data_IF_661393771448
#
_entry.id   IF_661393771448
#
_cell.length_a   1.000
_cell.length_b   1.000
_cell.length_c   1.000
_cell.angle_alpha   90.00
_cell.angle_beta   90.00
_cell.angle_gamma   90.00
#
_symmetry.space_group_name_H-M   'P 1'
#
loop_
_entity.id
_entity.type
_entity.pdbx_description
1 polymer ?
#
# COMPACT_ATOMS: atom_id res chain seq x y z
N UNK A 1 -24.66 6.02 15.24
CA UNK A 1 -25.57 6.38 16.70
C UNK A 1 -25.18 6.23 17.74
N UNK A 2 -25.18 4.96 18.56
CA UNK A 2 -24.40 4.83 19.60
C UNK A 2 -22.78 5.13 20.19
N UNK A 3 -22.21 5.12 19.08
CA UNK A 3 -20.82 5.52 19.45
C UNK A 3 -20.83 7.21 19.60
N UNK A 4 -21.56 7.97 19.15
CA UNK A 4 -21.52 9.02 19.93
C UNK A 4 -21.69 9.56 21.45
N UNK A 5 -22.78 8.27 21.74
CA UNK A 5 -22.95 8.86 23.13
C UNK A 5 -21.44 8.15 24.32
N UNK A 6 -20.13 7.68 23.53
CA UNK A 6 -18.82 7.80 23.75
C UNK A 6 -17.83 8.91 23.38
N UNK A 7 -17.92 9.26 21.53
CA UNK A 7 -17.28 10.38 21.86
C UNK A 7 -17.83 11.46 21.73
N UNK A 8 -19.09 12.22 21.25
CA UNK A 8 -18.94 13.29 21.68
C UNK A 8 -19.96 13.44 23.21
N UNK A 9 -20.52 12.72 23.81
CA UNK A 9 -20.86 12.76 25.27
C UNK A 9 -19.80 12.08 26.58
N UNK A 10 -19.15 11.59 26.65
CA UNK A 10 -18.23 11.07 27.54
C UNK A 10 -16.85 11.70 27.14
N UNK A 11 -16.62 11.90 25.50
CA UNK A 11 -15.46 12.63 25.49
C UNK A 11 -15.36 14.25 25.45
N UNK A 12 -16.82 14.35 25.49
CA UNK A 12 -17.36 16.01 25.00
C UNK A 12 -16.81 16.69 24.09
N UNK A 13 -16.42 16.28 23.12
CA UNK A 13 -15.45 16.95 21.90
C UNK A 13 -16.31 18.01 21.47
N UNK A 14 -15.77 19.14 20.94
CA UNK A 14 -16.49 20.19 20.15
C UNK A 14 -16.53 19.89 18.64
N UNK A 15 -17.37 19.75 18.32
CA UNK A 15 -17.92 18.20 17.04
C UNK A 15 -18.09 20.35 16.08
N UNK A 16 -18.38 21.34 16.49
CA UNK A 16 -18.52 22.24 15.77
C UNK A 16 -17.04 22.86 15.09
N UNK A 17 -16.09 22.78 16.53
CA UNK A 17 -14.35 23.04 15.95
C UNK A 17 -13.93 21.86 15.22
N UNK A 18 -13.73 20.42 15.51
CA UNK A 18 -13.23 19.50 15.18
C UNK A 18 -14.16 18.49 15.01
N UNK A 19 -14.81 18.45 14.17
CA UNK A 19 -16.07 17.35 13.86
C UNK A 19 -15.36 15.90 13.58
N UNK A 20 -14.24 15.43 13.45
CA UNK A 20 -13.45 14.06 13.18
C UNK A 20 -13.40 13.43 14.36
N UNK A 21 -13.09 14.17 15.42
CA UNK A 21 -13.35 13.74 16.83
C UNK A 21 -14.38 13.00 17.07
N UNK A 22 -16.05 13.29 17.02
CA UNK A 22 -16.96 12.58 16.94
C UNK A 22 -17.28 11.92 15.66
N UNK A 23 -17.73 12.24 14.47
CA UNK A 23 -18.00 11.87 13.34
C UNK A 23 -17.42 10.52 12.71
N UNK A 24 -15.70 11.21 12.83
CA UNK A 24 -14.90 10.37 12.15
C UNK A 24 -14.27 9.05 13.00
N UNK A 25 -14.01 9.66 14.43
CA UNK A 25 -13.57 8.20 15.12
C UNK A 25 -14.55 7.65 15.45
N UNK A 26 -16.14 8.01 15.31
CA UNK A 26 -16.96 7.08 15.69
C UNK A 26 -17.16 5.74 14.68
N UNK A 27 -16.72 6.16 13.69
CA UNK A 27 -16.96 5.56 11.93
C UNK A 27 -15.58 4.49 12.01
N UNK A 28 -14.53 4.93 12.47
CA UNK A 28 -13.14 4.59 12.84
C UNK A 28 -13.80 3.26 13.43
N UNK A 29 -14.29 3.12 15.00
CA UNK A 29 -14.90 2.38 16.13
C UNK A 29 -15.66 1.25 15.36
N UNK A 30 -16.82 2.00 14.50
CA UNK A 30 -17.55 1.31 13.96
C UNK A 30 -17.47 -0.20 12.82
N UNK A 31 -16.21 0.33 11.63
CA UNK A 31 -15.29 -0.19 11.60
C UNK A 31 -14.67 -1.76 11.87
N UNK A 32 -14.26 -1.17 12.95
CA UNK A 32 -13.19 -2.15 13.81
C UNK A 32 -14.02 -3.26 14.38
N UNK A 33 -15.19 -2.76 14.81
CA UNK A 33 -16.15 -3.62 15.45
C UNK A 33 -17.04 -4.18 14.11
N UNK A 34 -17.13 -4.04 13.27
CA UNK A 34 -17.89 -4.65 12.19
C UNK A 34 -16.71 -5.44 11.85
N UNK A 35 -15.31 -5.41 11.69
CA UNK A 35 -14.80 -6.17 11.16
C UNK A 35 -14.40 -7.10 11.93
N UNK A 36 -14.55 -6.95 13.35
CA UNK A 36 -14.21 -8.17 14.42
C UNK A 36 -15.73 -9.11 14.24
N UNK A 37 -16.37 -8.86 13.63
CA UNK A 37 -17.77 -9.54 13.85
C UNK A 37 -17.91 -10.11 12.62
N UNK A 38 -16.83 -9.72 11.27
CA UNK A 38 -16.80 -10.41 10.18
C UNK A 38 -17.95 -10.07 9.30
N UNK A 39 -18.15 -8.81 9.56
CA UNK A 39 -19.42 -8.22 8.54
C UNK A 39 -19.12 -7.75 7.48
N UNK A 40 -18.53 -8.24 6.58
CA UNK A 40 -17.81 -8.50 5.63
C UNK A 40 -19.20 -8.47 4.34
N UNK A 41 -18.88 -7.09 3.01
CA UNK A 41 -20.29 -6.97 1.75
C UNK A 41 -19.27 -8.08 0.69
N UNK A 42 -19.90 -9.18 0.91
CA UNK A 42 -20.00 -10.08 -0.43
C UNK A 42 -21.07 -9.28 -1.82
N UNK A 43 -20.15 -9.32 -2.44
CA UNK A 43 -20.77 -8.77 -3.99
C UNK A 43 -21.05 -9.95 -4.96
N UNK A 44 -21.26 -10.83 -4.70
CA UNK A 44 -21.40 -12.49 -5.38
C UNK A 44 -22.54 -13.19 -4.18
N UNK A 45 -23.44 -13.83 -5.27
CA UNK A 45 -23.99 -14.96 -5.04
C UNK A 45 -22.82 -16.15 -4.05
N UNK A 46 -24.00 -16.39 -3.10
CA UNK A 46 -23.35 -17.51 -1.94
C UNK A 46 -22.60 -19.06 -2.85
N UNK A 47 -23.30 -19.19 -4.22
CA UNK A 47 -22.86 -20.62 -4.98
C UNK A 47 -21.19 -20.35 -5.83
N UNK A 48 -21.70 -19.21 -6.03
CA UNK A 48 -20.25 -18.26 -6.65
C UNK A 48 -19.22 -17.88 -5.92
N UNK A 49 -19.64 -17.68 -4.56
CA UNK A 49 -18.31 -18.31 -3.54
C UNK A 49 -17.66 -19.36 -3.35
N UNK A 50 -18.56 -20.02 -3.17
CA UNK A 50 -18.40 -21.35 -3.29
C UNK A 50 -16.78 -22.10 -4.16
N UNK A 51 -17.10 -21.67 -5.13
CA UNK A 51 -16.35 -22.11 -6.48
C UNK A 51 -15.14 -20.87 -6.57
N UNK A 52 -14.59 -20.48 -5.27
CA UNK A 52 -14.05 -19.25 -5.47
C UNK A 52 -13.86 -17.89 -6.32
N UNK A 53 -15.19 -17.79 -6.73
CA UNK A 53 -15.44 -16.49 -7.63
C UNK A 53 -16.35 -15.34 -7.07
N UNK A 54 -15.78 -14.44 -6.83
CA UNK A 54 -16.43 -13.38 -6.35
C UNK A 54 -15.20 -12.40 -5.69
N UNK A 55 -15.62 -10.95 -5.18
CA UNK A 55 -15.49 -10.08 -4.34
C UNK A 55 -15.91 -10.09 -3.14
N UNK A 56 -15.10 -10.02 -2.49
CA UNK A 56 -15.74 -9.66 -0.32
C UNK A 56 -14.64 -8.14 -0.69
N UNK A 57 -15.28 -7.11 0.13
CA UNK A 57 -14.94 -6.11 0.80
C UNK A 57 -15.37 -6.09 2.16
N UNK A 58 -14.02 -5.69 3.01
CA UNK A 58 -14.20 -5.55 4.21
C UNK A 58 -14.96 -3.84 4.46
N UNK A 59 -15.40 -3.77 5.86
CA UNK A 59 -15.58 -2.80 6.02
C UNK A 59 -14.59 -1.84 5.84
N UNK A 60 -13.57 -1.83 6.20
CA UNK A 60 -12.84 -0.44 5.91
C UNK A 60 -12.08 -0.14 4.47
N UNK A 61 -12.54 -1.33 3.58
CA UNK A 61 -12.04 -1.26 2.19
C UNK A 61 -13.55 -0.45 1.61
N UNK A 62 -14.68 -0.33 2.51
CA UNK A 62 -16.03 0.16 1.86
C UNK A 62 -15.28 2.01 2.44
N UNK A 63 -14.72 2.22 2.89
CA UNK A 63 -14.77 3.37 4.24
C UNK A 63 -13.07 3.89 2.77
N UNK A 64 -12.37 3.12 2.58
CA UNK A 64 -11.19 3.37 1.80
C UNK A 64 -12.31 3.93 0.38
N UNK A 65 -12.80 3.37 -0.08
CA UNK A 65 -13.46 3.57 -1.26
C UNK A 65 -14.18 4.77 -1.30
N UNK A 66 -14.79 5.09 -0.23
CA UNK A 66 -15.42 6.81 0.28
C UNK A 66 -14.23 7.27 0.49
N UNK A 67 -13.46 7.25 1.26
CA UNK A 67 -12.08 8.38 0.81
C UNK A 67 -11.68 8.62 0.01
N UNK A 68 -11.53 7.84 -1.09
CA UNK A 68 -10.98 7.88 -2.62
C UNK A 68 -11.62 8.87 -3.46
N UNK A 69 -13.24 8.56 -3.73
CA UNK A 69 -14.21 9.25 -4.36
C UNK A 69 -14.09 11.11 -4.53
N UNK A 70 -13.48 11.26 -3.29
CA UNK A 70 -14.04 13.05 -3.01
C UNK A 70 -12.51 13.18 -3.07
N UNK A 71 -12.47 14.42 -3.67
CA UNK A 71 -11.45 15.48 -3.58
C UNK A 71 -11.40 16.36 -2.55
N UNK A 72 -11.42 16.46 -1.16
CA UNK A 72 -11.42 17.06 -0.30
C UNK A 72 -10.81 18.40 -0.79
N UNK A 73 -11.31 19.51 -0.38
CA UNK A 73 -10.86 21.05 -0.68
C UNK A 73 -9.95 21.62 0.97
N UNK A 74 -10.46 20.51 1.85
CA UNK A 74 -10.37 21.20 2.91
C UNK A 74 -10.00 19.84 4.12
N UNK A 75 -9.15 20.37 5.14
CA UNK A 75 -8.55 19.28 6.11
C UNK A 75 -9.86 18.43 6.72
N UNK A 76 -9.42 17.33 7.72
CA UNK A 76 -9.80 16.81 8.55
C UNK A 76 -10.32 17.77 9.69
N UNK A 77 -9.29 18.18 10.03
CA UNK A 77 -8.40 18.96 10.93
C UNK A 77 -9.48 20.63 11.05
N UNK A 78 -9.81 20.65 10.13
CA UNK A 78 -11.06 21.75 9.74
C UNK A 78 -12.23 21.98 10.78
N UNK A 79 -12.53 23.40 10.83
CA UNK A 79 -14.22 23.24 11.47
C UNK A 79 -15.24 23.12 10.76
N UNK A 80 -16.27 22.98 11.22
CA UNK A 80 -17.52 22.57 10.26
C UNK A 80 -18.44 23.40 9.32
N UNK A 81 -18.18 25.02 10.31
CA UNK A 81 -19.03 25.94 10.40
C UNK A 81 -18.49 26.64 9.74
N UNK A 82 -17.28 27.48 8.89
CA UNK A 82 -16.39 27.83 8.10
C UNK A 82 -15.56 27.03 7.03
N UNK A 83 -14.79 26.39 7.42
CA UNK A 83 -13.78 25.84 6.46
C UNK A 83 -14.44 23.98 6.07
N UNK A 84 -15.02 23.67 6.66
CA UNK A 84 -15.24 22.45 5.92
C UNK A 84 -16.60 22.73 4.97
N UNK A 85 -16.78 22.49 3.76
CA UNK A 85 -17.32 22.58 2.72
C UNK A 85 -18.23 21.47 2.72
N UNK A 86 -19.83 21.86 2.36
CA UNK A 86 -20.92 20.16 2.42
C UNK A 86 -19.92 19.09 2.07
N UNK A 87 -19.67 19.38 0.68
CA UNK A 87 -18.42 18.12 -0.01
C UNK A 87 -17.61 17.60 0.61
N UNK A 88 -16.54 18.44 1.66
CA UNK A 88 -15.73 17.77 2.42
C UNK A 88 -16.14 17.00 3.43
N UNK A 89 -17.43 17.80 4.03
CA UNK A 89 -18.10 17.18 5.28
C UNK A 89 -18.34 15.97 4.95
N UNK A 90 -18.90 15.64 3.88
CA UNK A 90 -18.89 13.95 3.65
C UNK A 90 -17.94 12.79 3.69
N UNK A 91 -16.56 13.79 3.66
CA UNK A 91 -15.35 12.79 3.38
C UNK A 91 -14.64 12.50 5.35
N UNK A 92 -15.05 13.53 5.74
CA UNK A 92 -14.87 13.16 7.42
C UNK A 92 -15.28 12.25 7.97
N UNK A 93 -16.32 11.12 7.78
CA UNK A 93 -16.53 9.90 8.08
C UNK A 93 -15.19 8.84 7.52
N UNK A 94 -15.04 8.88 6.20
CA UNK A 94 -14.51 7.74 5.42
C UNK A 94 -12.89 7.41 5.25
N UNK A 95 -13.02 9.28 5.25
CA UNK A 95 -11.29 9.72 5.67
C UNK A 95 -10.67 9.50 6.87
N UNK A 96 -11.35 10.03 7.86
CA UNK A 96 -10.51 9.94 9.33
C UNK A 96 -10.81 8.44 9.63
N UNK A 97 -11.75 7.20 9.16
CA UNK A 97 -11.65 5.75 9.60
C UNK A 97 -10.54 5.29 8.73
N UNK A 98 -10.36 5.55 7.45
CA UNK A 98 -8.71 5.56 6.47
C UNK A 98 -7.65 5.53 7.17
N UNK A 99 -7.54 6.81 7.94
CA UNK A 99 -6.33 7.67 8.27
C UNK A 99 -6.14 6.65 9.47
N UNK A 100 -6.95 6.33 10.41
CA UNK A 100 -6.99 6.28 11.76
C UNK A 100 -6.47 4.19 11.88
N UNK A 101 -7.15 3.90 10.75
CA UNK A 101 -6.97 2.35 10.36
C UNK A 101 -5.51 2.68 9.41
N UNK A 102 -4.92 3.49 8.95
CA UNK A 102 -3.86 3.71 8.82
C UNK A 102 -2.79 3.45 9.67
N UNK A 103 -2.50 4.45 10.54
CA UNK A 103 -1.94 4.32 12.11
C UNK A 103 -2.00 3.22 12.48
N UNK A 104 -3.06 2.54 12.56
CA UNK A 104 -3.04 1.75 13.48
C UNK A 104 -2.44 0.37 12.72
N UNK A 105 -2.11 0.18 11.75
CA UNK A 105 -1.74 -0.73 10.62
C UNK A 105 -0.14 -0.30 11.31
N UNK A 106 0.02 0.54 11.04
CA UNK A 106 1.52 1.03 11.03
C UNK A 106 2.31 0.74 12.51
N UNK A 107 1.40 0.88 13.60
CA UNK A 107 1.76 0.85 15.08
C UNK A 107 1.53 -0.52 15.76
N UNK A 108 0.64 -1.61 15.25
CA UNK A 108 -0.09 -2.37 15.36
C UNK A 108 -1.29 -2.46 16.64
N UNK A 109 -2.41 -3.09 16.72
CA UNK A 109 -3.39 -2.81 16.69
C UNK A 109 -3.33 -3.27 18.81
N UNK A 110 -2.61 -3.43 18.95
CA UNK A 110 -2.45 -3.31 20.61
C UNK A 110 -2.15 -2.35 21.13
N UNK A 111 -0.94 -1.83 20.24
CA UNK A 111 -0.82 -0.46 20.64
C UNK A 111 -1.71 0.58 20.55
N UNK A 112 -2.57 0.44 19.54
CA UNK A 112 -3.39 1.66 19.23
C UNK A 112 -4.38 1.61 20.25
N UNK A 113 -4.91 0.19 20.43
CA UNK A 113 -5.82 -0.04 21.76
C UNK A 113 -5.28 0.66 23.23
N UNK A 114 -4.12 0.61 23.40
CA UNK A 114 -3.38 1.49 24.61
C UNK A 114 -3.66 2.64 24.59
N UNK A 115 -3.38 3.25 23.46
CA UNK A 115 -3.35 5.08 22.79
C UNK A 115 -4.47 5.41 23.40
N UNK A 116 -5.80 4.61 22.67
CA UNK A 116 -6.95 5.06 23.00
C UNK A 116 -7.80 4.77 24.22
N UNK A 117 -7.47 3.61 24.75
CA UNK A 117 -7.60 3.95 26.28
C UNK A 117 -6.88 4.78 27.34
N UNK A 118 -5.60 4.91 26.88
CA UNK A 118 -4.83 6.19 27.38
C UNK A 118 -5.83 8.00 27.02
N UNK A 119 -6.16 7.77 26.39
CA UNK A 119 -6.81 9.19 25.79
C UNK A 119 -8.21 8.93 26.72
N UNK A 120 -8.86 7.96 26.26
CA UNK A 120 -10.51 7.64 27.00
C UNK A 120 -10.31 8.27 28.91
N UNK A 121 -8.93 7.74 29.44
CA UNK A 121 -8.62 7.70 30.87
C UNK A 121 -8.26 9.37 31.10
N UNK A 122 -7.29 10.12 30.20
CA UNK A 122 -7.22 11.15 30.22
C UNK A 122 -8.03 12.00 30.27
N UNK A 123 -8.74 12.21 28.99
CA UNK A 123 -10.14 13.33 28.77
C UNK A 123 -11.25 12.79 28.93
N UNK A 124 -12.03 11.47 29.30
CA UNK A 124 -13.53 11.53 29.77
C UNK A 124 -13.59 12.93 30.17
N UNK A 125 -14.91 13.51 30.08
CA UNK A 125 -15.68 14.76 30.54
C UNK A 125 -14.65 15.95 30.64
N UNK A 126 -13.75 16.32 29.56
CA UNK A 126 -12.70 17.27 29.78
C UNK A 126 -12.67 17.69 28.45
N UNK A 127 -13.27 17.53 27.52
CA UNK A 127 -13.36 18.34 25.71
C UNK A 127 -12.03 18.17 24.95
N UNK A 128 -10.99 17.09 24.87
CA UNK A 128 -10.01 17.05 24.41
C UNK A 128 -10.63 17.64 22.59
N UNK A 129 -9.21 18.43 22.71
CA UNK A 129 -9.38 18.45 21.04
C UNK A 129 -8.38 17.48 20.58
N UNK A 130 -7.97 17.95 18.67
CA UNK A 130 -7.43 17.36 17.68
C UNK A 130 -5.80 17.07 18.66
N UNK A 131 -5.09 17.84 19.01
CA UNK A 131 -3.76 18.18 19.58
C UNK A 131 -3.63 16.85 20.76
N UNK A 132 -4.96 16.90 21.78
CA UNK A 132 -5.16 15.85 22.45
C UNK A 132 -4.96 14.42 21.98
N UNK A 133 -5.79 14.36 21.31
CA UNK A 133 -5.91 12.94 20.45
C UNK A 133 -4.52 12.44 19.82
N UNK A 134 -4.24 13.73 19.32
CA UNK A 134 -2.43 13.38 18.57
C UNK A 134 -1.23 13.22 19.85
N UNK A 135 -1.36 13.52 21.14
CA UNK A 135 -0.97 13.40 21.82
C UNK A 135 -0.71 11.89 22.83
N UNK A 136 -2.45 11.62 23.13
CA UNK A 136 -2.38 10.60 23.29
C UNK A 136 -2.05 9.16 22.79
N UNK A 137 -2.11 9.64 21.23
CA UNK A 137 -1.66 8.70 19.89
C UNK A 137 -0.53 8.36 19.97
N UNK A 138 0.65 9.45 20.23
CA UNK A 138 1.56 9.63 20.17
C UNK A 138 2.46 8.79 21.05
N UNK A 139 1.59 9.14 22.66
CA UNK A 139 2.67 8.56 24.07
C UNK A 139 1.95 7.16 24.16
N UNK A 140 1.01 6.99 23.62
CA UNK A 140 0.38 5.70 24.31
C UNK A 140 0.83 4.39 23.11
N UNK A 141 0.89 5.00 21.93
CA UNK A 141 1.53 3.67 20.88
C UNK A 141 3.08 3.35 21.19
N UNK A 142 3.36 4.79 21.95
CA UNK A 142 5.35 4.84 21.57
C UNK A 142 6.07 5.48 20.09
N UNK A 143 5.02 5.36 19.19
CA UNK A 143 5.77 6.17 17.55
C UNK A 143 4.97 7.56 17.16
N UNK A 144 5.43 8.30 18.04
CA UNK A 144 5.37 9.50 17.46
C UNK A 144 5.59 9.90 16.35
N UNK A 145 6.88 9.51 15.75
CA UNK A 145 7.06 10.04 13.96
C UNK A 145 6.34 9.06 13.51
N UNK A 146 5.32 8.15 13.56
CA UNK A 146 4.42 7.58 12.65
C UNK A 146 2.77 8.67 12.71
N UNK A 147 2.64 8.80 14.35
CA UNK A 147 1.74 9.63 14.58
C UNK A 147 1.30 11.21 13.83
N UNK A 148 2.57 11.84 14.19
CA UNK A 148 3.15 13.24 13.77
C UNK A 148 2.82 13.31 12.28
N UNK A 149 3.45 12.30 11.24
CA UNK A 149 3.56 12.33 10.22
C UNK A 149 2.19 11.92 9.42
N UNK A 150 1.25 11.26 10.37
CA UNK A 150 -0.12 11.24 9.55
C UNK A 150 -1.14 12.44 9.66
N UNK A 151 -0.96 12.51 11.27
CA UNK A 151 -1.65 13.77 11.62
C UNK A 151 -1.44 15.10 10.14
N UNK A 152 -0.31 15.02 10.24
CA UNK A 152 0.29 16.38 9.47
C UNK A 152 0.07 16.64 8.43
N UNK A 153 -0.02 15.30 8.03
CA UNK A 153 -0.29 14.98 5.93
C UNK A 153 -1.55 14.91 5.61
N UNK A 154 -2.55 14.21 6.53
CA UNK A 154 -3.90 13.82 6.41
C UNK A 154 -4.86 14.13 7.02
N UNK A 155 -4.38 14.55 8.35
CA UNK A 155 -5.24 15.29 9.50
C UNK A 155 -5.45 17.11 8.96
N UNK A 156 -4.43 17.33 9.46
CA UNK A 156 -4.19 18.88 9.56
C UNK A 156 -3.86 19.32 8.06
N UNK A 157 -3.58 18.30 6.76
CA UNK A 157 -3.23 18.77 5.71
C UNK A 157 -4.55 17.91 5.02
N UNK A 158 -4.56 17.92 3.13
CA UNK A 158 -5.24 17.41 2.27
C UNK A 158 -4.03 16.63 1.57
N UNK A 159 -3.37 15.93 2.23
CA UNK A 159 -2.33 15.34 1.71
C UNK A 159 -3.09 13.67 0.82
N UNK A 160 -2.38 13.05 -0.28
CA UNK A 160 -2.83 12.19 -0.73
C UNK A 160 -1.46 11.42 -1.03
N UNK A 161 -2.09 10.06 -0.87
CA UNK A 161 -0.38 9.09 -1.63
C UNK A 161 -1.05 8.76 -2.81
N UNK A 162 -0.29 8.33 -4.13
CA UNK A 162 -0.23 7.84 -5.47
C UNK A 162 0.69 7.48 -5.60
N UNK A 163 1.27 6.11 -5.01
CA UNK A 163 2.85 6.09 -5.53
C UNK A 163 2.50 4.55 -6.47
N UNK A 164 3.53 4.58 -7.07
CA UNK A 164 3.51 3.22 -8.28
C UNK A 164 4.92 2.79 -8.63
N UNK A 165 4.90 1.43 -8.87
CA UNK A 165 5.80 0.93 -9.51
C UNK A 165 5.84 1.27 -11.02
N UNK A 166 6.54 2.03 -11.28
CA UNK A 166 6.89 2.69 -12.28
C UNK A 166 6.94 1.84 -14.02
N UNK A 167 8.39 1.08 -13.44
CA UNK A 167 8.88 0.07 -13.89
C UNK A 167 10.00 -0.85 -13.10
N UNK A 168 10.40 -2.14 -13.66
CA UNK A 168 11.16 -3.31 -13.53
C UNK A 168 11.94 -3.79 -14.34
N UNK A 169 12.99 -3.83 -14.53
CA UNK A 169 13.89 -4.46 -15.61
C UNK A 169 14.80 -5.49 -14.82
N UNK A 170 14.37 -6.56 -15.14
CA UNK A 170 15.95 -7.49 -14.97
C UNK A 170 16.62 -8.32 -15.83
N UNK A 171 17.74 -7.95 -16.14
CA UNK A 171 18.30 -8.80 -17.28
C UNK A 171 20.06 -9.33 -16.97
N UNK A 172 20.23 -9.85 -17.88
CA UNK A 172 21.91 -10.25 -17.67
C UNK A 172 22.54 -9.61 -17.51
N UNK A 173 23.62 -9.85 -16.23
CA UNK A 173 24.67 -8.46 -16.58
C UNK A 173 25.95 -9.22 -17.23
N UNK A 174 25.30 -8.99 -18.83
CA UNK A 174 27.05 -9.36 -19.53
C UNK A 174 28.08 -8.72 -19.81
N UNK A 175 29.11 -9.10 -20.17
CA UNK A 175 30.49 -8.08 -20.40
C UNK A 175 30.32 -7.24 -21.41
N UNK A 176 30.59 -6.18 -21.59
CA UNK A 176 30.53 -5.50 -22.89
C UNK A 176 32.05 -5.67 -23.62
N UNK A 177 32.10 -4.84 -24.91
CA UNK A 177 33.08 -5.17 -25.26
C UNK A 177 33.57 -3.59 -24.98
N UNK A 178 35.11 -3.96 -25.80
CA UNK A 178 36.41 -2.68 -25.18
C UNK A 178 37.62 -3.24 -24.95
N UNK A 179 38.08 -2.37 -24.20
CA UNK A 179 39.36 -2.49 -23.45
C UNK A 179 39.33 -3.25 -22.44
N UNK A 180 39.93 -4.66 -22.29
CA UNK A 180 39.90 -5.60 -20.84
C UNK A 180 41.54 -5.41 -20.28
N UNK A 181 41.78 -5.55 -19.05
CA UNK A 181 42.84 -5.90 -18.27
C UNK A 181 43.26 -7.42 -18.59
N UNK A 182 44.07 -8.29 -19.19
CA UNK A 182 44.31 -9.05 -18.78
C UNK A 182 45.67 -9.58 -18.63
N UNK A 183 46.21 -10.00 -17.24
CA UNK A 183 47.55 -10.38 -16.94
C UNK A 183 48.69 -8.58 -17.00
N UNK A 184 47.86 -7.72 -16.58
CA UNK A 184 48.64 -6.29 -16.92
C UNK A 184 48.35 -5.83 -18.33
N UNK A 185 47.81 -6.44 -19.04
CA UNK A 185 48.04 -5.65 -20.43
C UNK A 185 46.49 -5.37 -20.50
N UNK A 186 46.72 -4.33 -21.54
CA UNK A 186 44.77 -4.18 -21.83
C UNK A 186 44.85 -5.06 -23.24
N UNK A 187 43.56 -5.55 -23.67
CA UNK A 187 43.34 -6.13 -24.71
C UNK A 187 42.16 -5.64 -25.47
N UNK A 188 42.02 -5.18 -26.76
CA UNK A 188 40.89 -4.91 -27.23
C UNK A 188 40.03 -6.09 -27.37
N UNK A 189 38.78 -6.21 -26.77
CA UNK A 189 37.88 -7.60 -27.26
C UNK A 189 37.05 -7.15 -27.84
N UNK A 190 36.68 -7.51 -29.06
CA UNK A 190 35.67 -7.05 -30.10
C UNK A 190 34.36 -7.71 -29.97
N UNK A 191 33.52 -7.65 -30.86
CA UNK A 191 32.09 -7.76 -29.90
C UNK A 191 31.94 -9.51 -30.71
N UNK A 192 32.36 -10.10 -31.35
CA UNK A 192 32.55 -11.63 -32.20
C UNK A 192 32.95 -12.34 -30.90
N UNK A 193 34.57 -11.58 -30.77
CA UNK A 193 34.79 -12.66 -29.77
C UNK A 193 33.99 -12.63 -28.56
N UNK A 194 33.76 -11.23 -28.02
CA UNK A 194 32.67 -11.43 -26.69
C UNK A 194 31.64 -12.27 -26.70
N UNK A 195 30.86 -12.79 -27.91
CA UNK A 195 29.63 -13.33 -28.17
C UNK A 195 30.55 -14.74 -28.42
N UNK A 196 31.43 -15.60 -28.51
CA UNK A 196 31.77 -16.58 -28.99
C UNK A 196 32.21 -16.66 -26.81
N UNK A 197 32.67 -15.88 -25.99
CA UNK A 197 33.34 -16.14 -24.77
C UNK A 197 31.63 -16.15 -23.78
N UNK A 198 30.90 -15.35 -24.21
CA UNK A 198 29.44 -15.63 -23.15
C UNK A 198 29.01 -16.88 -23.84
N UNK A 199 29.26 -17.25 -24.86
CA UNK A 199 28.16 -18.68 -25.25
C UNK A 199 28.55 -20.09 -24.34
N UNK A 200 30.69 -20.31 -25.04
CA UNK A 200 31.35 -21.00 -24.15
C UNK A 200 31.32 -20.85 -22.44
N UNK A 201 31.13 -19.74 -21.98
CA UNK A 201 30.94 -19.61 -20.52
C UNK A 201 29.26 -20.41 -20.51
N UNK A 202 28.34 -19.76 -21.18
CA UNK A 202 26.96 -20.40 -20.73
C UNK A 202 26.83 -22.05 -21.21
N UNK A 203 27.92 -23.08 -21.84
CA UNK A 203 28.41 -24.25 -22.11
C UNK A 203 28.67 -24.46 -20.82
N UNK A 204 29.93 -24.00 -20.55
CA UNK A 204 30.58 -24.76 -19.65
C UNK A 204 30.18 -24.68 -18.29
N UNK A 205 29.36 -23.24 -17.92
CA UNK A 205 28.38 -23.59 -16.72
C UNK A 205 26.96 -24.52 -16.93
N UNK A 206 26.51 -25.19 -17.75
CA UNK A 206 25.54 -26.02 -18.25
C UNK A 206 25.93 -27.40 -17.63
N UNK A 207 27.05 -27.64 -18.42
CA UNK A 207 27.90 -28.95 -18.17
C UNK A 207 28.35 -28.84 -16.70
N UNK A 208 28.52 -28.01 -15.91
CA UNK A 208 28.58 -28.20 -14.60
C UNK A 208 27.44 -28.37 -13.88
N UNK A 209 26.37 -28.01 -14.51
CA UNK A 209 25.15 -27.39 -13.24
C UNK A 209 24.11 -28.70 -14.74
N UNK A 210 23.89 -29.70 -14.39
CA UNK A 210 22.88 -30.42 -15.56
C UNK A 210 21.74 -30.57 -15.14
N UNK A 211 21.45 -30.55 -13.62
CA UNK A 211 20.07 -30.07 -13.00
C UNK A 211 19.83 -28.91 -12.90
N UNK A 212 20.02 -27.96 -13.30
CA UNK A 212 20.22 -26.11 -13.10
C UNK A 212 18.78 -25.55 -13.35
N UNK A 213 18.09 -25.19 -12.44
CA UNK A 213 16.62 -24.75 -12.85
C UNK A 213 16.59 -23.51 -13.74
N UNK A 214 15.42 -23.13 -14.72
CA UNK A 214 15.70 -22.35 -15.47
C UNK A 214 15.83 -20.84 -15.23
N UNK A 215 15.83 -20.92 -13.63
CA UNK A 215 16.04 -18.72 -13.35
C UNK A 215 17.65 -19.23 -12.96
N UNK A 216 18.39 -19.97 -13.04
CA UNK A 216 19.91 -20.55 -12.05
C UNK A 216 20.85 -20.12 -14.12
N UNK A 217 22.09 -19.07 -14.19
CA UNK A 217 22.53 -19.12 -15.12
C UNK A 217 24.16 -19.02 -14.89
N UNK A 218 24.94 -18.73 -15.99
CA UNK A 218 26.29 -18.03 -16.56
C UNK A 218 26.42 -16.90 -15.67
N UNK A 219 25.24 -15.70 -15.51
CA UNK A 219 25.85 -14.71 -15.55
C UNK A 219 24.88 -14.53 -14.39
N UNK A 220 24.83 -12.85 -14.09
CA UNK A 220 24.01 -12.72 -12.56
C UNK A 220 23.28 -11.61 -13.60
N UNK A 221 22.26 -11.12 -12.58
CA UNK A 221 20.78 -10.17 -13.63
C UNK A 221 21.00 -9.04 -12.46
N UNK A 222 21.32 -8.12 -13.63
CA UNK A 222 21.38 -6.93 -13.24
C UNK A 222 19.86 -5.96 -12.99
N UNK A 223 18.73 -5.81 -12.21
CA UNK A 223 17.59 -5.18 -11.79
C UNK A 223 17.99 -3.63 -11.83
N UNK A 224 16.82 -3.00 -12.26
CA UNK A 224 16.45 -2.00 -12.04
C UNK A 224 14.81 -1.88 -11.45
N UNK A 225 14.82 -0.74 -10.54
CA UNK A 225 13.24 -0.56 -10.07
C UNK A 225 13.38 0.81 -10.05
N UNK A 226 12.08 1.28 -10.87
CA UNK A 226 11.98 3.15 -10.75
C UNK A 226 10.48 2.98 -9.97
N UNK A 227 10.77 4.08 -8.59
CA UNK A 227 9.29 4.08 -8.17
C UNK A 227 9.18 5.64 -8.48
N UNK A 228 7.98 5.55 -8.72
CA UNK A 228 7.22 7.28 -9.33
C UNK A 228 6.23 7.35 -7.72
N UNK A 229 6.43 8.50 -7.50
CA UNK A 229 5.48 9.22 -5.95
C UNK A 229 5.01 10.21 -6.73
N UNK A 230 3.94 9.94 -6.34
CA UNK A 230 2.76 11.42 -6.59
C UNK A 230 1.96 11.98 -5.06
N UNK A 231 2.03 12.88 -4.75
CA UNK A 231 1.21 13.29 -3.74
C UNK A 231 2.31 13.24 -2.65
N UNK A 232 1.63 13.11 -1.38
CA UNK A 232 2.25 12.87 0.00
C UNK A 232 3.33 11.95 0.03
N UNK A 233 4.79 11.88 0.16
CA UNK A 233 5.54 11.18 0.57
C UNK A 233 5.54 10.71 1.92
N UNK A 234 5.41 9.16 1.77
CA UNK A 234 5.03 8.61 3.44
C UNK A 234 6.36 7.42 2.87
N UNK A 235 6.77 7.29 4.02
CA UNK A 235 8.20 5.67 3.98
C UNK A 235 7.57 4.29 4.19
N UNK A 236 7.97 4.26 2.83
CA UNK A 236 7.47 2.61 3.19
C UNK A 236 8.18 1.28 2.19
N UNK A 237 7.76 0.09 2.03
CA UNK A 237 8.62 -0.98 1.40
C UNK A 237 8.67 -1.08 0.33
N UNK A 238 9.70 -1.40 -0.62
CA UNK A 238 9.39 -1.98 -1.71
C UNK A 238 9.91 -3.41 -1.86
N UNK A 239 9.17 -4.75 -1.80
CA UNK A 239 9.22 -5.76 -2.34
C UNK A 239 9.85 -5.99 -3.46
N UNK A 240 11.17 -6.68 -3.93
CA UNK A 240 11.38 -7.38 -5.13
C UNK A 240 11.85 -8.70 -4.96
N UNK A 241 10.52 -9.52 -6.03
CA UNK A 241 10.37 -10.64 -5.81
C UNK A 241 11.46 -11.59 -6.75
N UNK A 242 12.21 -12.82 -6.91
CA UNK A 242 13.06 -12.95 -7.54
C UNK A 242 12.47 -14.62 -7.94
N UNK A 243 12.97 -15.34 -9.13
CA UNK A 243 12.89 -16.47 -9.67
C UNK A 243 12.78 -17.69 -8.97
N UNK A 244 14.03 -17.47 -7.72
CA UNK A 244 14.47 -18.63 -6.91
C UNK A 244 13.12 -18.78 -5.91
N UNK A 245 12.58 -17.79 -5.81
CA UNK A 245 11.22 -17.57 -4.55
C UNK A 245 11.51 -16.83 -3.15
N UNK A 246 12.96 -16.23 -3.56
CA UNK A 246 13.45 -15.22 -2.82
C UNK A 246 13.05 -14.01 -3.04
N UNK A 247 12.74 -13.00 -2.02
CA UNK A 247 12.50 -11.28 -2.08
C UNK A 247 13.65 -10.48 -1.62
N UNK A 248 13.55 -9.44 -1.55
CA UNK A 248 14.65 -8.11 -1.25
C UNK A 248 13.71 -7.42 -0.93
N UNK A 249 13.43 -6.40 0.17
CA UNK A 249 13.05 -5.60 1.04
C UNK A 249 13.92 -4.04 0.84
N UNK A 250 13.17 -3.47 0.05
CA UNK A 250 13.80 -1.92 0.11
C UNK A 250 13.30 -0.48 0.64
N UNK A 251 13.85 -0.03 1.28
CA UNK A 251 13.17 0.87 1.73
C UNK A 251 13.12 2.74 0.71
N UNK A 252 11.48 2.58 0.74
CA UNK A 252 11.25 3.92 -0.08
C UNK A 252 11.19 5.02 0.96
N UNK A 253 12.11 5.67 0.85
CA UNK A 253 12.58 6.77 1.85
C UNK A 253 12.42 8.44 0.78
N UNK A 254 12.87 8.32 -0.39
CA UNK A 254 13.25 9.77 -0.88
C UNK A 254 11.79 10.45 -0.42
N UNK A 255 12.05 11.52 -0.88
CA UNK A 255 10.78 13.05 -0.81
C UNK A 255 10.34 13.04 -2.13
N UNK A 256 11.97 12.86 -3.36
CA UNK A 256 11.35 13.85 -4.78
C UNK A 256 10.39 12.82 -5.08
N UNK A 257 10.06 13.08 -6.43
CA UNK A 257 8.93 12.45 -7.38
C UNK A 257 9.22 10.85 -7.92
N UNK A 258 10.07 11.24 -7.66
CA UNK A 258 10.40 9.09 -7.97
C UNK A 258 11.89 8.64 -7.57
N UNK A 259 12.33 7.37 -7.30
CA UNK A 259 13.17 6.43 -6.65
C UNK A 259 13.63 5.61 -7.61
N UNK A 260 14.90 5.52 -7.55
CA UNK A 260 15.07 4.45 -8.85
C UNK A 260 16.28 3.43 -7.40
N UNK A 261 15.81 2.57 -7.51
CA UNK A 261 16.84 0.70 -7.08
C UNK A 261 17.63 0.26 -8.44
N UNK A 262 18.83 0.11 -8.10
CA UNK A 262 20.05 -0.66 -9.07
C UNK A 262 20.42 -1.75 -8.19
N UNK A 263 20.55 -3.10 -8.39
CA UNK A 263 21.56 -4.04 -7.74
C UNK A 263 21.38 -4.99 -8.56
N UNK A 264 22.66 -6.06 -8.36
CA UNK A 264 23.44 -7.18 -8.83
C UNK A 264 22.59 -8.50 -8.31
N UNK A 265 22.16 -9.75 -8.56
CA UNK A 265 21.37 -10.74 -8.31
C UNK A 265 21.65 -11.82 -9.03
N UNK A 266 21.86 -13.06 -8.05
CA UNK A 266 22.47 -14.29 -9.00
C UNK A 266 20.80 -14.93 -9.98
N UNK A 267 19.69 -14.37 -9.05
CA UNK A 267 18.57 -14.90 -9.74
C UNK A 267 17.77 -13.86 -10.30
N UNK A 268 17.15 -13.78 -11.44
CA UNK A 268 16.06 -12.56 -12.08
C UNK A 268 14.97 -12.05 -11.36
N UNK A 269 14.80 -11.09 -11.29
CA UNK A 269 13.91 -10.17 -10.29
C UNK A 269 12.28 -10.77 -11.84
N UNK A 270 11.62 -11.04 -10.91
CA UNK A 270 9.99 -11.12 -11.53
C UNK A 270 8.98 -10.11 -11.24
N UNK A 271 9.30 -9.86 -9.97
CA UNK A 271 8.22 -9.03 -9.55
C UNK A 271 8.80 -7.54 -8.85
N UNK A 272 7.72 -6.48 -8.69
CA UNK A 272 8.29 -5.08 -7.81
C UNK A 272 7.12 -4.82 -6.85
N UNK A 273 6.64 -4.75 -6.05
CA UNK A 273 5.68 -4.14 -4.98
C UNK A 273 5.72 -3.22 -4.14
N UNK A 274 4.88 -2.11 -4.04
CA UNK A 274 5.16 -1.58 -2.94
C UNK A 274 3.84 -1.82 -1.69
N UNK A 275 4.55 -1.28 -0.41
CA UNK A 275 3.76 -1.49 0.72
C UNK A 275 3.04 -2.83 0.44
N UNK A 276 3.98 -4.31 0.62
CA UNK A 276 3.83 -5.46 0.67
C UNK A 276 2.69 -6.26 1.74
N UNK A 277 2.80 -4.76 3.11
CA UNK A 277 2.14 -5.79 3.95
C UNK A 277 1.01 -4.56 4.39
N UNK A 278 0.34 -4.11 3.34
CA UNK A 278 -0.66 -3.05 3.21
C UNK A 278 -0.93 -2.24 4.34
N UNK A 279 -0.09 -1.45 5.03
CA UNK A 279 0.05 -0.19 5.80
C UNK A 279 -0.50 1.18 5.38
N UNK A 280 -0.43 1.12 4.08
CA UNK A 280 -0.52 2.50 3.44
C UNK A 280 -1.88 2.24 3.07
N UNK A 281 -3.09 3.15 3.70
CA UNK A 281 -4.45 3.29 3.38
C UNK A 281 -4.65 4.07 2.62
N UNK A 282 -4.34 4.80 2.54
CA UNK A 282 -4.60 6.46 1.79
C UNK A 282 -4.00 6.24 0.82
N UNK A 283 -3.48 5.85 -0.13
CA UNK A 283 -2.89 5.14 -1.27
C UNK A 283 -4.24 5.07 -2.24
N UNK A 284 -4.40 6.05 -3.44
CA UNK A 284 -5.61 6.35 -4.23
C UNK A 284 -5.98 5.19 -5.25
N UNK A 285 -4.47 4.16 -4.84
CA UNK A 285 -4.43 3.06 -6.30
C UNK A 285 -3.78 2.38 -5.84
N UNK A 286 -4.03 0.96 -5.57
CA UNK A 286 -3.33 -0.48 -4.88
C UNK A 286 -2.86 -1.05 -6.60
N UNK A 287 -3.68 -0.64 -7.46
CA UNK A 287 -3.71 -1.38 -8.81
C UNK A 287 -1.76 -0.62 -9.42
N UNK A 288 -1.74 0.25 -9.28
CA UNK A 288 -0.53 0.66 -9.86
C UNK A 288 0.71 0.09 -8.61
N UNK A 289 0.68 -0.16 -7.64
CA UNK A 289 1.79 -0.70 -6.66
C UNK A 289 2.36 -2.09 -7.03
N UNK A 290 1.98 -2.53 -7.65
CA UNK A 290 2.64 -3.50 -8.55
C UNK A 290 2.85 -3.89 -9.78
N UNK A 291 4.23 -4.82 -9.98
CA UNK A 291 4.38 -4.45 -11.53
C UNK A 291 5.51 -5.98 -12.01
N UNK A 292 5.48 -6.94 -12.95
CA UNK A 292 5.77 -7.57 -13.29
C UNK A 292 6.96 -7.42 -14.36
N UNK A 293 8.32 -8.14 -14.50
CA UNK A 293 9.06 -8.29 -15.55
C UNK A 293 8.72 -8.67 -16.74
N UNK A 294 7.82 -9.86 -16.79
CA UNK A 294 7.63 -10.38 -18.11
C UNK A 294 5.56 -10.40 -17.46
N UNK A 295 4.58 -9.98 -18.77
CA UNK A 295 3.13 -9.62 -18.54
C UNK A 295 3.08 -11.06 -18.00
N UNK A 296 2.05 -11.19 -17.02
CA UNK A 296 1.02 -11.52 -16.69
C UNK A 296 0.00 -11.72 -16.76
N UNK A 297 -0.88 -12.28 -17.74
CA UNK A 297 -2.55 -12.20 -17.63
C UNK A 297 -3.02 -12.50 -16.70
N UNK A 298 -2.72 -13.78 -15.17
CA UNK A 298 -3.52 -14.04 -14.17
C UNK A 298 -4.53 -13.23 -13.49
N UNK A 299 -3.67 -12.16 -13.30
CA UNK A 299 -4.32 -10.82 -12.86
C UNK A 299 -5.52 -10.41 -13.64
N UNK A 300 -5.34 -10.08 -14.34
CA UNK A 300 -6.69 -9.22 -15.53
C UNK A 300 -7.67 -10.71 -15.61
N UNK A 301 -7.33 -12.08 -16.01
CA UNK A 301 -8.00 -12.92 -16.20
C UNK A 301 -9.36 -13.55 -14.88
N UNK A 302 -8.59 -12.94 -13.57
CA UNK A 302 -9.17 -12.86 -12.51
C UNK A 302 -10.62 -11.91 -12.22
N UNK A 303 -9.72 -10.63 -12.33
CA UNK A 303 -10.68 -9.62 -12.66
C UNK A 303 -11.64 -9.54 -13.47
N UNK A 304 -11.84 -10.15 -14.69
CA UNK A 304 -12.64 -10.28 -15.39
C UNK A 304 -13.58 -11.21 -14.87
N UNK A 305 -13.22 -12.36 -14.95
CA UNK A 305 -13.78 -13.45 -14.51
C UNK A 305 -14.72 -12.95 -13.58
N UNK A 306 -14.01 -12.23 -12.16
CA UNK A 306 -15.34 -11.19 -10.54
C UNK A 306 -16.09 -10.41 -11.50
N UNK A 307 -15.74 -9.83 -12.31
CA UNK A 307 -16.73 -8.70 -13.07
C UNK A 307 -18.04 -9.28 -13.83
N UNK A 308 -17.20 -9.98 -14.34
CA UNK A 308 -18.38 -10.86 -15.44
C UNK A 308 -19.45 -11.46 -14.22
N UNK A 309 -19.01 -12.06 -13.00
CA UNK A 309 -20.01 -12.69 -12.41
C UNK A 309 -20.54 -12.29 -11.44
N UNK A 310 -20.12 -10.52 -11.43
CA UNK A 310 -20.53 -9.52 -10.83
C UNK A 310 -22.00 -8.60 -11.85
N UNK A 311 -21.62 -8.82 -13.05
CA UNK A 311 -22.93 -8.39 -14.03
C UNK A 311 -23.81 -9.42 -14.42
N UNK A 312 -23.58 -10.73 -14.18
CA UNK A 312 -24.53 -11.44 -14.08
C UNK A 312 -25.77 -11.91 -12.71
N UNK A 313 -24.46 -11.40 -11.84
CA UNK A 313 -25.70 -11.31 -10.46
C UNK A 313 -26.23 -10.27 -10.00
N UNK A 314 -25.80 -9.42 -11.35
CA UNK A 314 -26.89 -7.96 -11.61
C UNK A 314 -28.20 -8.20 -12.14
N UNK A 315 -27.82 -8.78 -13.45
CA UNK A 315 -28.44 -9.24 -14.06
C UNK A 315 -29.69 -10.01 -14.01
N UNK A 316 -29.16 -11.23 -13.15
CA UNK A 316 -30.13 -12.11 -11.88
C UNK A 316 -31.24 -11.33 -11.45
N UNK A 317 -30.72 -10.26 -10.76
CA UNK A 317 -31.16 -9.11 -9.65
C UNK A 317 -32.41 -8.75 -10.31
N UNK A 318 -32.30 -8.18 -11.46
CA UNK A 318 -33.32 -7.24 -12.54
C UNK A 318 -34.02 -8.33 -13.23
N UNK A 319 -33.82 -10.08 -13.46
CA UNK A 319 -34.88 -10.62 -13.99
C UNK A 319 -35.99 -10.93 -13.33
N UNK A 320 -35.96 -10.84 -11.50
CA UNK A 320 -36.85 -10.96 -10.86
C UNK A 320 -37.74 -9.66 -10.75
N UNK A 321 -37.05 -8.97 -11.50
CA UNK A 321 -38.60 -7.47 -11.24
C UNK A 321 -39.14 -7.40 -12.79
#
# INVERSE_FOLDING_TARGET
EFGHGYFYGILASNEFEEPMLDEGMNEYWDQRMMTARKQDLHLTLPFLRALGIGTTLTPFDMERIGASLGDPADALGDNSWSRLSSGSYGTVYSRTATVMRQIEAMVGTPAMERAMKLYYERWKFRHPSLADLREALAEGTGRRDIVEANFDAFIYGTGRVDDRVESIQSRELLPQPGYWTHAGQQVLVGSKALDKAIEDRRKAWKAKHPDAKEWEGAFPYKTRVVVRRDGQAVPQVLRVRFADGSHRDLPVTATGSWQRFEFVTASKAVSAQLDPDDLIRTDLSELNDSRTVEADGSAARRWFGDFTSLLQSLFALLSFV
#
